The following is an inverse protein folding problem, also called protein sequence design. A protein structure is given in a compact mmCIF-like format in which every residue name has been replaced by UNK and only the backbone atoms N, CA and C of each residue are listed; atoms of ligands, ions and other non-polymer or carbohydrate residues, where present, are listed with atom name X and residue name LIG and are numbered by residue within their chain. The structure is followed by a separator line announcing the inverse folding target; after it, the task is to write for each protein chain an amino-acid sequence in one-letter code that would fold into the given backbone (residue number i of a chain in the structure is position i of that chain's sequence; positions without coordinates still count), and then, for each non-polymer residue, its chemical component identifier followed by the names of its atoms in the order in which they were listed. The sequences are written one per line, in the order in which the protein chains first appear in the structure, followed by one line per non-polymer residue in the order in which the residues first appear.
data_IF_440103572992
#
_entry.id   IF_440103572992
#
_cell.length_a   1.000
_cell.length_b   1.000
_cell.length_c   1.000
_cell.angle_alpha   90.00
_cell.angle_beta   90.00
_cell.angle_gamma   90.00
#
_symmetry.space_group_name_H-M   'P 1'
#
loop_
_entity.id
_entity.type
_entity.pdbx_description
1 polymer ?
#
# COMPACT_ATOMS: atom_id res chain seq x y z
N UNK A 1 -1.25 -24.58 14.68
CA UNK A 1 -1.54 -23.43 14.30
C UNK A 1 -3.21 -23.42 13.34
N UNK A 2 -4.17 -22.84 14.75
CA UNK A 2 -5.30 -22.74 14.27
C UNK A 2 -5.74 -21.54 13.40
N UNK A 3 -6.40 -21.93 12.29
CA UNK A 3 -6.58 -20.53 11.45
C UNK A 3 -7.78 -19.85 11.98
N UNK A 4 -7.77 -18.44 11.96
CA UNK A 4 -8.33 -17.63 12.93
C UNK A 4 -9.82 -18.18 11.90
N UNK A 5 -10.62 -18.03 13.25
CA UNK A 5 -12.25 -17.67 12.67
C UNK A 5 -12.80 -16.57 11.36
N UNK A 6 -11.81 -15.66 11.66
CA UNK A 6 -11.75 -14.37 10.47
C UNK A 6 -11.18 -15.11 9.17
N UNK A 7 -10.48 -15.59 9.38
CA UNK A 7 -10.16 -15.28 8.01
C UNK A 7 -11.17 -17.00 6.72
N UNK A 8 -11.66 -17.62 8.22
CA UNK A 8 -12.47 -18.83 7.04
C UNK A 8 -13.33 -17.67 6.85
N UNK A 9 -14.12 -16.59 7.38
CA UNK A 9 -15.25 -15.87 7.22
C UNK A 9 -15.10 -15.21 6.06
N UNK A 10 -13.73 -14.55 6.12
CA UNK A 10 -13.28 -13.80 5.18
C UNK A 10 -13.23 -14.57 3.50
N UNK A 11 -13.08 -15.53 3.45
CA UNK A 11 -12.97 -16.78 2.25
C UNK A 11 -14.08 -17.19 1.67
N UNK A 12 -14.98 -17.16 3.18
CA UNK A 12 -16.54 -17.52 2.42
C UNK A 12 -17.40 -16.74 2.04
N UNK A 13 -16.84 -15.16 2.70
CA UNK A 13 -17.56 -14.18 1.89
C UNK A 13 -17.07 -13.62 -0.14
N UNK A 14 -15.79 -14.02 -0.04
CA UNK A 14 -15.36 -13.94 -0.99
C UNK A 14 -15.73 -14.82 -2.35
N UNK A 15 -15.61 -16.03 -1.94
CA UNK A 15 -16.67 -17.23 -2.76
C UNK A 15 -17.82 -16.87 -2.99
N UNK A 16 -18.88 -16.24 -1.78
CA UNK A 16 -20.08 -16.08 -1.97
C UNK A 16 -20.43 -14.97 -2.98
N UNK A 17 -19.28 -14.09 -3.13
CA UNK A 17 -18.74 -13.04 -4.06
C UNK A 17 -19.36 -13.64 -5.59
N UNK A 18 -17.92 -14.38 -5.74
CA UNK A 18 -17.84 -14.89 -6.91
C UNK A 18 -18.69 -15.72 -7.56
N UNK A 19 -19.20 -16.60 -6.55
CA UNK A 19 -20.99 -17.18 -7.16
C UNK A 19 -21.78 -16.24 -7.54
N UNK A 20 -21.71 -15.32 -6.88
CA UNK A 20 -23.08 -14.15 -7.49
C UNK A 20 -22.69 -13.55 -8.79
N UNK A 21 -21.14 -13.23 -9.00
CA UNK A 21 -20.85 -13.10 -10.42
C UNK A 21 -21.15 -13.73 -11.03
N UNK A 22 -20.62 -15.43 -10.89
CA UNK A 22 -20.99 -16.11 -11.83
C UNK A 22 -22.22 -16.65 -12.51
N UNK A 23 -23.48 -16.05 -11.55
CA UNK A 23 -24.97 -16.57 -11.41
C UNK A 23 -25.31 -15.32 -12.32
N UNK A 24 -25.26 -13.94 -12.16
CA UNK A 24 -24.98 -12.88 -13.01
C UNK A 24 -24.60 -12.90 -14.28
N UNK A 25 -23.57 -13.54 -14.19
CA UNK A 25 -23.35 -13.37 -16.20
C UNK A 25 -23.91 -14.80 -16.98
N UNK A 26 -24.73 -15.37 -15.60
CA UNK A 26 -25.50 -16.64 -16.43
C UNK A 26 -26.45 -16.34 -17.12
N UNK A 27 -27.62 -15.13 -16.22
CA UNK A 27 -28.77 -14.67 -16.37
C UNK A 27 -28.71 -14.07 -17.81
N UNK A 28 -29.61 -14.56 -18.70
CA UNK A 28 -29.51 -14.37 -20.16
C UNK A 28 -30.53 -12.76 -20.06
N UNK A 29 -29.17 -11.51 -20.39
CA UNK A 29 -29.54 -11.00 -20.52
C UNK A 29 -30.83 -10.56 -21.53
N UNK A 30 -31.90 -10.64 -21.71
CA UNK A 30 -32.85 -10.64 -22.72
C UNK A 30 -33.10 -9.03 -23.02
N UNK A 31 -32.29 -7.71 -22.48
CA UNK A 31 -32.28 -6.41 -23.11
C UNK A 31 -32.12 -6.22 -24.01
N UNK A 32 -32.25 -5.07 -25.04
CA UNK A 32 -32.26 -4.50 -25.72
C UNK A 32 -30.52 -3.68 -25.70
N UNK A 33 -29.88 -3.92 -26.28
CA UNK A 33 -28.57 -3.39 -26.03
C UNK A 33 -28.41 -2.28 -25.75
N UNK A 34 -29.48 -1.04 -25.68
CA UNK A 34 -29.47 0.25 -25.69
C UNK A 34 -29.43 1.24 -24.65
N UNK A 35 -30.40 -0.02 -23.34
CA UNK A 35 -30.05 0.33 -22.40
C UNK A 35 -28.68 -0.54 -21.22
N UNK A 36 -27.92 -0.87 -21.38
CA UNK A 36 -26.49 -1.79 -20.66
C UNK A 36 -25.53 -0.40 -20.38
N UNK A 37 -26.29 0.39 -19.06
CA UNK A 37 -25.86 0.97 -18.24
C UNK A 37 -23.95 0.38 -17.81
N UNK A 38 -22.97 0.89 -18.63
CA UNK A 38 -21.96 0.26 -18.39
C UNK A 38 -21.77 0.81 -16.78
N UNK A 39 -21.31 -0.13 -16.09
CA UNK A 39 -21.38 -0.08 -14.45
C UNK A 39 -19.93 -0.30 -14.09
N UNK A 40 -19.06 1.34 -14.14
CA UNK A 40 -17.74 0.94 -13.88
C UNK A 40 -17.22 -0.47 -13.15
N UNK A 41 -16.56 -0.45 -13.58
CA UNK A 41 -16.15 -2.13 -12.36
C UNK A 41 -15.00 -1.16 -12.00
N UNK A 42 -14.52 -2.14 -10.36
CA UNK A 42 -13.44 -1.16 -9.29
C UNK A 42 -12.07 -1.07 -10.24
N UNK A 43 -12.10 -1.76 -11.13
CA UNK A 43 -10.53 -1.61 -11.67
C UNK A 43 -10.58 -0.10 -12.78
N UNK A 44 -11.80 0.24 -13.27
CA UNK A 44 -11.42 1.50 -13.91
C UNK A 44 -11.46 2.87 -12.40
N UNK A 45 -11.77 2.71 -11.44
CA UNK A 45 -11.15 3.16 -9.92
C UNK A 45 -9.73 3.39 -10.02
N UNK A 46 -8.67 1.97 -10.42
CA UNK A 46 -7.68 1.70 -10.01
C UNK A 46 -6.26 3.06 -10.67
N UNK A 47 -5.43 3.58 -10.24
CA UNK A 47 -4.72 4.28 -11.20
C UNK A 47 -4.29 3.53 -12.48
N UNK A 48 -4.08 4.17 -13.81
CA UNK A 48 -3.75 3.21 -15.01
C UNK A 48 -2.50 2.89 -14.48
N UNK A 49 -1.38 3.76 -14.16
CA UNK A 49 -0.15 3.40 -13.41
C UNK A 49 0.11 3.83 -11.91
N UNK A 50 -0.49 2.64 -11.14
CA UNK A 50 0.01 2.57 -9.57
C UNK A 50 1.27 2.34 -9.36
N UNK A 51 2.38 2.04 -10.43
CA UNK A 51 3.73 2.26 -9.71
C UNK A 51 3.86 3.69 -9.93
N UNK A 52 3.55 4.27 -10.84
CA UNK A 52 4.23 5.35 -11.04
C UNK A 52 3.69 6.72 -10.09
N UNK A 53 2.11 6.27 -9.82
CA UNK A 53 1.82 7.25 -8.67
C UNK A 53 2.09 6.96 -6.94
N UNK A 54 2.74 5.35 -6.94
CA UNK A 54 3.40 5.39 -5.93
C UNK A 54 4.60 6.32 -5.49
N UNK A 55 5.34 6.15 -6.67
CA UNK A 55 6.51 6.88 -6.96
C UNK A 55 6.61 8.02 -7.00
N UNK A 56 5.37 8.61 -7.58
CA UNK A 56 5.16 10.02 -7.20
C UNK A 56 5.11 10.65 -5.97
N UNK A 57 3.92 9.83 -5.07
CA UNK A 57 3.46 10.10 -3.79
C UNK A 57 5.02 9.98 -2.93
N UNK A 58 5.67 8.44 -3.28
CA UNK A 58 6.83 8.45 -2.22
C UNK A 58 8.11 9.45 -2.35
N UNK A 59 8.20 10.27 -3.81
CA UNK A 59 9.09 11.56 -3.13
C UNK A 59 8.83 12.50 -2.54
N UNK A 60 7.39 12.90 -2.55
CA UNK A 60 6.77 13.82 -1.64
C UNK A 60 6.42 12.92 -0.32
N UNK A 61 6.85 12.05 -0.16
CA UNK A 61 6.79 11.94 1.42
C UNK A 61 7.37 12.46 2.41
N UNK A 62 7.24 12.86 3.03
CA UNK A 62 8.06 13.43 4.28
C UNK A 62 7.35 13.31 5.92
N UNK A 63 8.21 12.93 6.58
CA UNK A 63 7.92 12.75 8.29
C UNK A 63 7.35 13.54 8.95
N UNK A 64 7.59 15.21 8.54
CA UNK A 64 7.54 15.90 8.90
C UNK A 64 7.60 16.45 10.85
N UNK A 65 6.88 16.85 11.58
CA UNK A 65 6.01 16.71 12.77
C UNK A 65 5.31 15.26 12.87
N UNK A 66 4.66 14.50 11.86
CA UNK A 66 4.01 13.07 11.62
C UNK A 66 5.06 12.27 12.96
N UNK A 67 4.17 11.55 13.99
CA UNK A 67 5.30 10.30 14.48
C UNK A 67 5.89 9.43 13.45
N UNK A 68 6.76 9.20 14.11
CA UNK A 68 7.70 8.13 13.08
C UNK A 68 6.89 7.14 12.47
N UNK A 69 6.35 6.18 13.04
CA UNK A 69 5.54 5.08 12.74
C UNK A 69 4.45 5.31 11.57
N UNK A 70 3.59 6.04 11.80
CA UNK A 70 2.78 6.72 10.84
C UNK A 70 3.81 6.81 9.75
N UNK A 71 5.10 7.92 9.50
CA UNK A 71 5.77 7.97 8.37
C UNK A 71 6.25 6.95 7.87
N UNK A 72 6.21 5.37 8.72
CA UNK A 72 7.29 4.00 8.68
C UNK A 72 5.89 3.29 7.75
N UNK A 73 5.16 3.51 7.95
CA UNK A 73 3.75 2.55 7.56
C UNK A 73 3.28 3.38 5.93
N UNK A 74 3.48 4.61 6.17
CA UNK A 74 2.93 5.32 4.45
C UNK A 74 4.11 5.07 3.80
N UNK A 75 5.70 4.84 4.46
CA UNK A 75 6.39 4.32 3.42
C UNK A 75 6.41 3.26 2.97
N UNK A 76 5.86 2.05 4.20
CA UNK A 76 6.31 0.56 3.38
C UNK A 76 5.12 0.61 2.26
N UNK A 77 3.54 1.47 2.77
CA UNK A 77 2.30 0.92 1.53
C UNK A 77 3.25 1.17 0.31
N UNK A 78 3.67 2.39 0.23
CA UNK A 78 4.12 3.01 -1.10
C UNK A 78 5.22 2.05 -1.33
N UNK A 79 5.82 1.39 -0.82
CA UNK A 79 7.28 0.73 -1.31
C UNK A 79 6.76 -0.24 -2.15
N UNK A 80 5.81 -1.28 -1.48
CA UNK A 80 5.33 -2.17 -2.10
C UNK A 80 4.92 -2.31 -3.62
N UNK A 81 4.41 -1.07 -4.31
CA UNK A 81 3.80 -0.47 -5.18
C UNK A 81 5.08 0.54 -6.70
N UNK A 82 5.81 0.65 -5.75
CA UNK A 82 6.95 1.21 -6.50
C UNK A 82 8.35 0.74 -7.52
N UNK A 83 8.26 -0.67 -6.86
CA UNK A 83 8.86 -1.83 -8.04
C UNK A 83 10.30 -1.09 -7.83
N UNK A 84 11.00 0.01 -7.05
CA UNK A 84 12.31 0.25 -6.88
C UNK A 84 12.93 -0.88 -5.77
N UNK A 85 14.44 -0.73 -6.17
CA UNK A 85 15.04 -1.61 -5.49
C UNK A 85 15.69 -1.12 -4.23
N UNK A 86 16.76 -1.77 -2.85
CA UNK A 86 16.23 -1.55 -1.29
C UNK A 86 17.48 -0.48 -1.69
N UNK A 87 18.65 -0.25 -2.58
CA UNK A 87 18.94 1.28 -2.24
C UNK A 87 17.94 1.94 -2.70
N UNK A 88 17.04 2.58 -4.05
CA UNK A 88 16.39 3.39 -4.17
C UNK A 88 15.37 3.95 -2.97
N UNK A 89 14.99 2.01 -2.33
CA UNK A 89 14.41 2.70 -0.96
C UNK A 89 14.63 3.40 -0.45
N UNK A 90 15.97 2.71 0.41
CA UNK A 90 16.85 3.43 1.38
C UNK A 90 17.15 5.13 1.15
N UNK A 91 17.37 5.62 -0.36
CA UNK A 91 17.45 6.88 -0.37
C UNK A 91 15.91 7.67 0.13
N UNK A 92 15.24 7.38 -0.47
CA UNK A 92 13.51 8.06 -0.66
C UNK A 92 13.63 7.63 0.94
N UNK A 93 13.67 6.93 1.77
CA UNK A 93 13.55 6.70 3.48
C UNK A 93 14.27 8.08 4.04
N UNK A 94 15.40 8.12 3.92
CA UNK A 94 16.37 8.93 4.18
C UNK A 94 15.72 10.47 4.08
N UNK A 95 15.37 10.89 2.80
CA UNK A 95 15.10 11.61 2.31
C UNK A 95 14.10 12.78 2.57
N UNK A 96 12.98 11.71 3.39
CA UNK A 96 11.82 11.68 3.81
C UNK A 96 12.14 12.39 5.71
N UNK A 97 12.76 11.39 6.24
CA UNK A 97 13.07 11.75 7.69
C UNK A 97 13.06 13.53 7.85
N UNK A 98 13.03 13.74 9.48
CA UNK A 98 13.07 15.10 10.08
C UNK A 98 15.05 14.78 10.19
N UNK A 99 15.35 15.98 10.28
CA UNK A 99 17.09 16.50 10.27
C UNK A 99 17.54 15.76 11.69
N UNK A 100 16.90 15.38 12.87
CA UNK A 100 17.00 15.17 13.94
C UNK A 100 17.29 13.48 13.52
N UNK A 101 16.53 12.73 13.21
CA UNK A 101 16.71 11.52 13.41
C UNK A 101 17.55 11.11 12.03
N UNK A 102 17.43 11.59 11.03
CA UNK A 102 18.52 11.90 9.90
C UNK A 102 19.75 11.49 10.53
N UNK A 103 20.24 12.75 11.26
CA UNK A 103 21.53 12.81 11.87
C UNK A 103 21.47 11.54 12.79
N UNK A 104 20.74 10.80 13.74
CA UNK A 104 20.92 9.57 13.98
C UNK A 104 20.94 8.79 13.37
N UNK A 105 20.54 8.52 12.21
CA UNK A 105 20.88 7.35 11.32
C UNK A 105 22.47 7.53 10.78
N UNK A 106 22.65 8.54 9.84
CA UNK A 106 23.78 8.80 9.44
C UNK A 106 25.22 8.96 10.54
N UNK A 107 25.28 9.07 12.03
CA UNK A 107 26.25 8.85 13.35
C UNK A 107 26.82 7.53 12.74
N UNK A 108 27.59 7.12 12.83
CA UNK A 108 28.46 6.40 12.95
C UNK A 108 28.92 5.83 14.50
N UNK A 109 28.56 4.50 14.82
CA UNK A 109 28.88 3.83 16.28
C UNK A 109 29.60 4.21 17.24
N UNK A 110 31.10 5.12 16.89
CA UNK A 110 31.98 5.22 17.23
C UNK A 110 31.88 6.37 18.72
N UNK A 111 30.63 6.74 18.60
CA UNK A 111 30.57 7.97 20.21
C UNK A 111 29.34 7.21 21.04
N UNK A 112 28.90 6.11 21.00
CA UNK A 112 27.96 5.56 21.77
C UNK A 112 28.69 5.09 23.06
N UNK A 113 29.65 4.83 23.21
CA UNK A 113 30.83 4.33 24.76
C UNK A 113 31.12 5.49 25.46
N UNK A 114 30.12 6.69 25.37
CA UNK A 114 30.67 7.68 26.32
C UNK A 114 28.79 8.42 27.36
N UNK A 115 28.13 7.04 27.88
CA UNK A 115 26.63 7.56 28.55
C UNK A 115 27.78 6.53 29.86
N UNK A 116 28.49 7.18 30.77
CA UNK A 116 28.59 7.04 31.85
C UNK A 116 27.31 7.37 32.50
N UNK A 117 27.37 5.62 33.37
CA UNK A 117 26.41 5.05 34.36
C UNK A 117 26.33 6.63 35.57
#
# INVERSE_FOLDING_TARGET
MKKSAANKWMQAKNAEIERLMEEKALEPTDTKPEEQVHLPTWKDFLPVDLATSARIKMKSLKQNKQPIDEYINNFKLLAADTTYDDAALIDHFLNGLNERLLGMCLSTPDQLDNIEE
#
